data_IF_171289291255
#
_entry.id   IF_171289291255
#
_cell.length_a   1.000
_cell.length_b   1.000
_cell.length_c   1.000
_cell.angle_alpha   90.00
_cell.angle_beta   90.00
_cell.angle_gamma   90.00
#
_symmetry.space_group_name_H-M   'P 1'
#
loop_
_entity.id
_entity.type
_entity.pdbx_description
1 polymer ?
#
# COMPACT_ATOMS: atom_id res chain seq x y z
N UNK A 1 2.80 12.00 -17.69
CA UNK A 1 2.83 11.60 -16.67
C UNK A 1 4.50 11.68 -16.58
N UNK A 2 5.12 12.97 -15.76
CA UNK A 2 6.46 12.97 -16.21
C UNK A 2 7.30 12.69 -15.88
N UNK A 3 7.28 11.70 -14.56
CA UNK A 3 8.43 10.59 -14.15
C UNK A 3 9.00 9.57 -15.33
N UNK A 4 8.15 8.41 -15.87
CA UNK A 4 9.21 7.60 -16.50
C UNK A 4 9.82 8.27 -18.64
N UNK A 5 8.91 9.62 -18.59
CA UNK A 5 9.26 10.72 -19.79
C UNK A 5 10.75 11.31 -19.37
N UNK A 6 10.67 11.36 -18.18
CA UNK A 6 12.01 12.87 -17.77
C UNK A 6 13.21 11.11 -17.33
N UNK A 7 12.47 10.61 -17.32
CA UNK A 7 13.62 8.49 -17.20
C UNK A 7 14.26 8.58 -17.96
N UNK A 8 13.41 8.27 -19.55
CA UNK A 8 13.55 8.13 -20.73
C UNK A 8 14.60 9.38 -21.38
N UNK A 9 14.25 10.45 -20.81
CA UNK A 9 15.05 12.00 -22.13
C UNK A 9 16.55 11.91 -21.07
N UNK A 10 16.69 11.41 -19.95
CA UNK A 10 18.12 11.03 -19.30
C UNK A 10 19.02 10.43 -20.00
N UNK A 11 19.57 10.72 -21.01
CA UNK A 11 21.16 10.32 -21.29
C UNK A 11 21.86 9.08 -20.46
N UNK A 12 22.35 9.29 -19.40
CA UNK A 12 22.84 9.60 -18.27
C UNK A 12 22.67 7.84 -18.30
N UNK A 13 21.42 7.88 -17.90
CA UNK A 13 20.50 6.30 -17.20
C UNK A 13 20.41 5.76 -18.90
N UNK A 14 20.47 6.20 -19.77
CA UNK A 14 19.94 5.51 -20.82
C UNK A 14 21.62 4.61 -21.35
N UNK A 15 22.59 5.18 -21.17
CA UNK A 15 23.93 4.75 -21.25
C UNK A 15 24.23 3.57 -19.99
N UNK A 16 24.24 4.13 -18.83
CA UNK A 16 23.80 2.86 -17.64
C UNK A 16 23.06 2.06 -18.34
N UNK A 17 21.74 2.02 -18.74
CA UNK A 17 21.03 1.27 -19.01
C UNK A 17 21.43 -0.18 -20.52
N UNK A 18 21.81 0.67 -21.34
CA UNK A 18 22.59 -0.50 -22.60
C UNK A 18 23.79 -0.67 -21.87
N UNK A 19 24.41 -0.37 -21.26
CA UNK A 19 25.80 -1.03 -20.76
C UNK A 19 25.06 -2.45 -19.82
N UNK A 20 23.90 -2.55 -19.32
CA UNK A 20 23.67 -3.56 -18.51
C UNK A 20 23.51 -5.06 -18.98
N UNK A 21 22.47 -4.13 -20.37
CA UNK A 21 22.31 -5.43 -20.97
C UNK A 21 23.16 -5.45 -21.91
N UNK A 22 24.23 -4.95 -22.65
CA UNK A 22 25.43 -5.53 -22.99
C UNK A 22 26.27 -6.49 -22.28
N UNK A 23 25.98 -6.18 -20.98
CA UNK A 23 26.83 -7.15 -20.20
C UNK A 23 25.89 -8.09 -19.70
N UNK A 24 24.65 -8.88 -20.41
CA UNK A 24 24.00 -9.27 -20.01
C UNK A 24 23.75 -9.66 -18.21
N UNK A 25 23.52 -8.91 -17.64
CA UNK A 25 23.24 -8.16 -16.67
C UNK A 25 21.40 -8.13 -16.21
N UNK A 26 21.33 -8.08 -15.24
CA UNK A 26 19.57 -8.53 -15.09
C UNK A 26 19.22 -6.54 -15.00
N UNK A 27 18.15 -6.63 -15.85
CA UNK A 27 17.84 -5.24 -15.83
C UNK A 27 15.63 -4.89 -15.70
N UNK A 28 15.35 -4.07 -15.64
CA UNK A 28 13.54 -4.12 -15.48
C UNK A 28 12.91 -3.45 -15.19
N UNK A 29 11.60 -3.30 -15.71
CA UNK A 29 10.82 -1.94 -15.90
C UNK A 29 9.26 -2.67 -15.70
N UNK A 30 8.53 -1.74 -14.71
CA UNK A 30 7.18 -1.99 -14.59
C UNK A 30 6.37 -0.41 -15.02
N UNK A 31 4.94 -1.28 -15.03
CA UNK A 31 3.91 -0.08 -15.29
C UNK A 31 4.28 0.25 -16.97
N UNK A 32 4.55 1.95 -17.10
CA UNK A 32 4.29 2.07 -18.30
C UNK A 32 6.11 2.41 -18.66
N UNK A 33 6.97 1.93 -17.84
CA UNK A 33 8.77 2.17 -18.07
C UNK A 33 9.09 1.24 -19.61
N UNK A 34 7.96 0.06 -19.66
CA UNK A 34 9.03 -0.59 -21.02
C UNK A 34 8.37 0.24 -22.30
N UNK A 35 7.23 0.62 -22.25
CA UNK A 35 6.60 1.07 -23.33
C UNK A 35 7.04 2.60 -23.60
N UNK A 36 7.41 3.33 -21.95
CA UNK A 36 7.82 4.43 -22.84
C UNK A 36 9.42 5.25 -22.37
N UNK A 37 10.35 4.18 -21.92
CA UNK A 37 11.27 4.42 -21.25
C UNK A 37 12.25 2.78 -22.04
N UNK A 38 11.86 1.86 -22.34
CA UNK A 38 12.67 0.71 -22.61
C UNK A 38 12.70 0.99 -23.78
N UNK A 39 11.58 1.04 -24.18
CA UNK A 39 11.36 0.78 -25.93
C UNK A 39 11.74 1.52 -26.74
N UNK A 40 11.99 3.23 -26.41
CA UNK A 40 12.52 4.25 -27.43
C UNK A 40 14.11 3.59 -27.42
N UNK A 41 14.47 3.32 -26.50
CA UNK A 41 16.39 2.67 -26.12
C UNK A 41 16.99 1.49 -26.46
N UNK A 42 15.13 0.82 -27.53
CA UNK A 42 16.06 -0.45 -28.13
C UNK A 42 16.01 -1.56 -27.19
N UNK A 43 15.92 -1.78 -25.85
CA UNK A 43 15.87 -2.32 -24.59
C UNK A 43 15.03 -3.93 -24.49
N UNK A 44 13.74 -3.50 -25.47
CA UNK A 44 12.41 -4.45 -25.93
C UNK A 44 13.27 -5.60 -27.04
N UNK A 45 14.26 -5.04 -27.86
CA UNK A 45 14.47 -5.71 -29.05
C UNK A 45 14.09 -7.24 -29.29
N UNK A 46 13.53 -8.20 -29.40
CA UNK A 46 12.95 -9.41 -29.84
C UNK A 46 13.22 -10.23 -28.39
N UNK A 47 12.69 -9.29 -27.45
CA UNK A 47 12.41 -9.62 -26.10
C UNK A 47 11.03 -9.37 -25.65
N UNK A 48 10.16 -10.93 -25.11
CA UNK A 48 8.80 -10.54 -24.74
C UNK A 48 8.24 -9.72 -23.68
N UNK A 49 7.38 -9.06 -23.68
CA UNK A 49 7.37 -8.04 -22.53
C UNK A 49 6.30 -7.40 -22.23
N UNK A 50 5.44 -7.02 -21.19
CA UNK A 50 4.49 -7.00 -20.39
C UNK A 50 4.17 -5.46 -20.22
N UNK A 51 3.21 -4.99 -19.41
CA UNK A 51 3.72 -3.35 -19.17
C UNK A 51 2.11 -3.19 -18.52
N UNK A 52 2.01 -1.57 -18.54
CA UNK A 52 0.67 -1.02 -18.01
C UNK A 52 -0.60 -0.88 -19.26
N UNK A 53 -1.71 -1.65 -19.20
CA UNK A 53 -2.44 -2.18 -20.03
C UNK A 53 -2.80 -0.60 -21.18
N UNK A 54 -2.76 -0.06 -20.27
CA UNK A 54 -3.15 1.68 -20.81
C UNK A 54 -2.14 2.33 -21.85
N UNK A 55 -1.00 1.52 -22.05
CA UNK A 55 0.14 1.58 -22.80
C UNK A 55 0.86 0.15 -23.78
N UNK A 56 0.17 -0.62 -24.10
CA UNK A 56 0.10 -2.17 -24.84
C UNK A 56 0.06 -1.54 -26.36
N UNK A 57 -0.72 -0.50 -26.70
CA UNK A 57 -0.75 -0.34 -28.03
C UNK A 57 0.73 0.45 -28.53
N UNK A 58 1.53 0.73 -27.52
CA UNK A 58 2.40 1.09 -27.82
C UNK A 58 3.62 0.47 -27.83
N UNK A 59 3.54 -0.88 -27.76
CA UNK A 59 4.37 -1.98 -28.02
C UNK A 59 4.76 -2.78 -29.15
N UNK A 60 5.40 -3.36 -29.65
CA UNK A 60 5.18 -4.01 -30.69
C UNK A 60 4.09 -5.20 -30.51
N UNK A 61 3.53 -5.38 -30.53
CA UNK A 61 1.95 -6.78 -30.84
C UNK A 61 2.54 -8.21 -30.60
N UNK A 62 3.40 -8.13 -31.58
CA UNK A 62 4.69 -9.44 -31.57
C UNK A 62 5.11 -10.06 -30.68
N UNK A 63 5.67 -9.10 -29.95
CA UNK A 63 6.28 -9.09 -28.73
C UNK A 63 5.87 -8.87 -27.20
N UNK A 64 4.53 -8.52 -27.31
CA UNK A 64 3.62 -7.87 -25.93
C UNK A 64 2.79 -8.98 -25.53
N UNK A 65 2.82 -8.99 -24.42
CA UNK A 65 1.90 -10.57 -23.47
C UNK A 65 1.23 -9.81 -22.49
N UNK A 66 0.17 -10.53 -21.88
CA UNK A 66 -0.66 -10.07 -20.79
C UNK A 66 -0.14 -10.34 -19.55
N UNK A 67 0.72 -11.36 -19.32
CA UNK A 67 1.12 -11.87 -17.94
C UNK A 67 1.15 -10.90 -17.11
N UNK A 68 1.26 -11.01 -16.14
CA UNK A 68 1.39 -9.99 -14.36
C UNK A 68 3.03 -9.58 -14.67
N UNK A 69 3.77 -10.91 -14.69
CA UNK A 69 5.31 -11.11 -15.01
C UNK A 69 5.79 -11.77 -16.39
N UNK A 70 6.73 -11.07 -16.90
CA UNK A 70 7.69 -11.87 -18.35
C UNK A 70 9.02 -11.53 -17.76
N UNK A 71 9.39 -12.69 -17.71
CA UNK A 71 10.83 -12.99 -18.10
C UNK A 71 11.48 -13.01 -19.49
N UNK A 72 12.27 -12.34 -20.03
CA UNK A 72 12.80 -12.65 -21.56
C UNK A 72 14.46 -12.50 -21.62
N UNK A 73 14.67 -13.32 -21.38
CA UNK A 73 16.62 -13.45 -20.85
C UNK A 73 16.99 -12.43 -19.58
N UNK A 74 17.53 -11.42 -19.71
CA UNK A 74 17.64 -10.67 -18.27
C UNK A 74 16.98 -9.45 -18.23
N UNK A 75 16.00 -9.48 -18.75
CA UNK A 75 14.67 -8.47 -19.27
C UNK A 75 14.02 -9.02 -17.93
N UNK A 76 13.24 -8.61 -16.77
CA UNK A 76 12.03 -8.69 -16.61
C UNK A 76 11.38 -7.28 -16.21
N UNK A 77 9.41 -7.61 -17.02
CA UNK A 77 8.67 -6.61 -17.04
C UNK A 77 7.27 -6.89 -16.35
N UNK A 78 6.93 -6.00 -15.60
CA UNK A 78 5.29 -6.18 -14.74
C UNK A 78 4.23 -5.05 -15.45
N UNK A 79 3.25 -5.65 -14.67
CA UNK A 79 1.88 -4.50 -15.38
C UNK A 79 1.72 -3.25 -15.01
N UNK A 80 1.91 -2.93 -13.27
CA UNK A 80 1.91 -1.97 -12.58
C UNK A 80 1.47 -1.81 -11.20
N UNK A 81 1.45 -1.29 -10.07
CA UNK A 81 1.23 -1.18 -9.12
C UNK A 81 1.15 -2.12 -8.30
N UNK A 82 0.06 -2.75 -8.81
CA UNK A 82 -0.61 -3.95 -8.07
C UNK A 82 -0.01 -5.73 -8.47
N UNK A 83 1.35 -5.55 -9.30
CA UNK A 83 1.90 -6.70 -10.17
C UNK A 83 3.32 -6.21 -8.86
N UNK A 84 3.40 -5.37 -8.50
CA UNK A 84 4.99 -4.88 -7.74
C UNK A 84 5.49 -5.79 -6.86
N UNK A 85 4.44 -6.31 -5.95
CA UNK A 85 5.37 -7.52 -4.78
C UNK A 85 5.75 -8.59 -5.51
N UNK A 86 4.81 -9.39 -6.96
CA UNK A 86 5.25 -9.99 -7.83
C UNK A 86 6.70 -10.23 -8.71
N UNK A 87 6.83 -8.73 -8.87
CA UNK A 87 7.83 -8.22 -9.58
C UNK A 87 8.94 -8.11 -9.14
N UNK A 88 9.07 -7.11 -7.31
CA UNK A 88 9.94 -7.71 -6.67
C UNK A 88 10.72 -9.07 -6.10
N UNK A 89 9.73 -10.33 -6.32
CA UNK A 89 9.77 -11.51 -5.64
C UNK A 89 10.71 -11.76 -6.97
N UNK A 90 9.69 -11.63 -7.98
CA UNK A 90 10.63 -12.14 -8.87
C UNK A 90 12.26 -12.00 -9.67
N UNK A 91 12.60 -10.98 -8.97
CA UNK A 91 13.97 -10.24 -9.03
C UNK A 91 15.02 -10.69 -8.10
N UNK A 92 14.37 -10.86 -7.00
CA UNK A 92 14.82 -11.52 -5.62
C UNK A 92 15.05 -13.01 -5.82
N UNK A 93 14.38 -13.80 -6.37
CA UNK A 93 14.30 -15.16 -7.14
C UNK A 93 15.25 -15.08 -8.13
N UNK A 94 16.16 -14.57 -8.98
CA UNK A 94 16.68 -14.27 -9.99
C UNK A 94 18.22 -14.18 -9.46
N UNK A 95 18.42 -12.97 -8.14
CA UNK A 95 19.29 -12.52 -7.56
C UNK A 95 19.80 -13.70 -6.82
N UNK A 96 18.88 -13.89 -5.52
CA UNK A 96 19.04 -14.51 -4.60
C UNK A 96 18.57 -16.55 -4.53
N UNK A 97 17.99 -16.95 -5.68
CA UNK A 97 17.71 -17.79 -5.93
C UNK A 97 15.71 -18.12 -5.31
N UNK A 98 15.14 -19.31 -5.67
CA UNK A 98 13.89 -19.58 -5.09
C UNK A 98 13.57 -19.73 -3.47
N UNK A 99 14.94 -19.83 -2.84
CA UNK A 99 14.51 -20.47 -1.69
C UNK A 99 14.66 -18.91 -0.74
N UNK A 100 15.31 -18.08 -1.05
CA UNK A 100 15.40 -16.77 -0.53
C UNK A 100 13.85 -16.01 -0.75
N UNK A 101 13.04 -15.86 -2.40
CA UNK A 101 12.64 -15.81 -2.69
C UNK A 101 10.99 -15.99 -1.78
N UNK A 102 10.76 -16.99 -2.15
CA UNK A 102 9.88 -17.99 -1.07
C UNK A 102 9.76 -17.36 0.59
N UNK A 103 10.98 -17.73 1.00
CA UNK A 103 11.31 -16.73 2.74
C UNK A 103 10.57 -15.80 2.60
N UNK A 104 10.75 -14.42 1.28
CA UNK A 104 10.75 -13.23 1.75
C UNK A 104 9.11 -13.31 1.82
N UNK A 105 8.76 -14.09 0.36
CA UNK A 105 6.98 -14.95 0.13
C UNK A 105 6.23 -14.58 1.40
N UNK A 106 6.59 -15.94 2.09
CA UNK A 106 6.26 -16.21 3.13
C UNK A 106 5.90 -14.94 4.31
N UNK A 107 6.79 -14.49 4.67
CA UNK A 107 6.91 -13.36 5.59
C UNK A 107 6.17 -11.90 5.09
N UNK A 108 6.37 -11.66 3.84
CA UNK A 108 5.18 -10.67 2.86
C UNK A 108 3.98 -10.87 2.89
N UNK A 109 3.50 -12.35 3.10
CA UNK A 109 2.46 -12.98 2.55
C UNK A 109 1.75 -13.51 3.83
N UNK A 110 2.18 -13.75 5.00
CA UNK A 110 1.46 -14.48 6.07
C UNK A 110 0.03 -14.00 5.94
N UNK A 111 -0.97 -15.38 5.90
CA UNK A 111 -0.64 -16.47 4.72
C UNK A 111 -1.42 -16.19 3.94
N UNK A 112 -1.00 -17.50 3.14
CA UNK A 112 -2.39 -18.02 1.98
C UNK A 112 -2.97 -18.86 2.40
N UNK A 113 -3.32 -19.19 3.52
CA UNK A 113 -3.96 -19.98 4.09
C UNK A 113 -5.52 -19.67 4.77
N UNK A 114 -6.12 -18.06 3.73
CA UNK A 114 -7.70 -18.31 3.61
C UNK A 114 -8.10 -18.44 2.94
N UNK A 115 -9.00 -19.62 2.21
CA UNK A 115 -9.32 -20.20 1.27
C UNK A 115 -10.45 -19.32 1.31
N UNK A 116 -10.85 -18.50 0.26
CA UNK A 116 -11.74 -17.59 -0.13
C UNK A 116 -11.69 -16.15 0.69
N UNK A 117 -10.76 -15.44 0.78
CA UNK A 117 -11.16 -13.87 1.73
C UNK A 117 -11.69 -13.00 1.85
N UNK A 118 -12.84 -12.42 2.59
CA UNK A 118 -13.60 -11.71 2.34
C UNK A 118 -13.48 -10.50 2.92
N UNK A 119 -13.66 -9.11 2.64
CA UNK A 119 -13.73 -8.05 3.68
C UNK A 119 -15.00 -8.61 4.30
N UNK A 120 -15.43 -8.13 5.29
CA UNK A 120 -16.62 -8.23 6.71
C UNK A 120 -16.78 -6.81 7.00
N UNK A 121 -17.93 -6.66 6.97
CA UNK A 121 -18.90 -5.41 7.01
C UNK A 121 -19.67 -6.09 8.32
N UNK A 122 -19.58 -5.64 9.72
CA UNK A 122 -20.32 -5.07 10.79
C UNK A 122 -20.83 -3.83 11.01
N UNK A 123 -22.06 -3.95 11.95
CA UNK A 123 -22.77 -2.95 12.11
C UNK A 123 -22.64 -1.54 10.95
N UNK A 124 -23.53 -1.96 10.30
CA UNK A 124 -22.83 -0.99 8.82
C UNK A 124 -23.45 0.36 8.98
N UNK A 125 -22.82 1.29 8.87
CA UNK A 125 -22.98 2.75 8.68
C UNK A 125 -22.35 3.63 7.24
N UNK A 126 -23.14 4.40 6.89
CA UNK A 126 -22.53 5.36 6.07
C UNK A 126 -21.66 5.63 5.87
N UNK A 127 -20.47 5.99 5.18
CA UNK A 127 -19.50 6.91 4.76
C UNK A 127 -19.12 7.99 4.06
N UNK A 128 -20.48 8.42 3.16
CA UNK A 128 -20.55 9.17 2.02
C UNK A 128 -20.57 10.64 3.21
N UNK A 129 -19.65 11.44 2.23
CA UNK A 129 -19.68 12.90 2.75
C UNK A 129 -20.00 13.55 1.69
N UNK A 130 -20.21 14.77 2.17
CA UNK A 130 -20.95 15.79 1.32
C UNK A 130 -19.54 16.75 0.37
N UNK A 131 -18.12 16.63 0.93
CA UNK A 131 -17.08 17.24 0.62
C UNK A 131 -16.33 16.69 0.36
N UNK A 132 -14.90 17.12 0.30
CA UNK A 132 -14.18 15.94 0.04
C UNK A 132 -13.25 15.43 1.31
N UNK A 133 -13.25 14.57 1.17
CA UNK A 133 -12.84 13.64 2.87
C UNK A 133 -11.44 13.70 2.99
N UNK A 134 -11.34 14.18 4.05
CA UNK A 134 -9.69 14.84 5.07
C UNK A 134 -9.13 13.46 5.60
N UNK A 135 -7.84 12.54 5.08
CA UNK A 135 -7.82 11.70 5.60
C UNK A 135 -6.16 11.97 6.29
N UNK A 136 -5.94 11.77 7.44
CA UNK A 136 -4.66 11.79 8.52
C UNK A 136 -4.15 10.45 8.46
N UNK A 137 -2.68 10.81 8.14
CA UNK A 137 -2.33 9.11 8.28
C UNK A 137 -1.02 9.23 9.11
N UNK A 138 -1.11 9.49 10.37
CA UNK A 138 0.04 9.66 11.04
C UNK A 138 1.87 8.58 11.48
N UNK A 139 2.36 9.14 11.12
CA UNK A 139 3.96 8.18 10.67
C UNK A 139 4.60 8.48 11.83
N UNK A 140 5.87 7.37 12.07
CA UNK A 140 7.25 7.46 12.63
C UNK A 140 8.35 6.95 12.09
N UNK A 141 9.46 6.93 13.41
CA UNK A 141 10.54 6.09 12.42
C UNK A 141 10.07 4.54 12.93
N UNK A 142 10.38 3.65 12.31
CA UNK A 142 9.92 2.45 11.89
C UNK A 142 8.63 2.02 11.69
N UNK A 143 7.66 3.10 11.01
CA UNK A 143 6.23 2.75 10.56
C UNK A 143 7.04 1.99 9.03
N UNK A 144 6.15 1.04 8.52
CA UNK A 144 5.75 0.06 7.62
C UNK A 144 5.99 1.42 6.01
N UNK A 145 6.54 1.02 5.07
CA UNK A 145 7.00 2.46 4.14
C UNK A 145 5.90 1.64 3.12
N UNK A 146 5.54 0.72 2.77
CA UNK A 146 4.76 -0.16 2.18
C UNK A 146 3.75 0.12 2.12
N UNK A 147 2.88 0.14 3.23
CA UNK A 147 1.21 -0.24 3.99
C UNK A 147 1.42 2.00 3.98
N UNK A 148 2.37 2.88 4.04
CA UNK A 148 2.10 4.21 4.19
C UNK A 148 1.51 4.36 2.65
N UNK A 149 3.01 4.19 1.86
CA UNK A 149 2.69 4.74 0.17
C UNK A 149 1.63 4.41 -0.41
N UNK A 150 0.76 3.13 0.14
CA UNK A 150 0.01 2.08 -0.57
C UNK A 150 -1.17 3.01 -0.11
N UNK A 151 -1.75 3.14 0.82
CA UNK A 151 -2.70 3.88 1.62
C UNK A 151 -2.85 4.91 0.83
N UNK A 152 -1.75 6.01 1.18
CA UNK A 152 -1.85 7.46 0.68
C UNK A 152 -1.57 7.35 -1.05
N UNK A 153 -1.15 6.47 -1.87
CA UNK A 153 -1.31 6.40 -3.15
C UNK A 153 -2.98 5.93 -3.83
N UNK A 154 -3.13 4.82 -3.07
CA UNK A 154 -4.95 4.53 -3.03
C UNK A 154 -5.51 5.57 -2.86
N UNK A 155 -5.91 6.23 -1.97
CA UNK A 155 -6.80 7.47 -1.37
C UNK A 155 -6.35 8.49 -2.11
N UNK A 156 -5.26 8.98 -2.51
CA UNK A 156 -4.59 10.22 -3.82
C UNK A 156 -5.66 10.09 -4.90
N UNK A 157 -5.17 8.92 -5.23
CA UNK A 157 -6.07 8.55 -6.68
C UNK A 157 -7.51 8.52 -6.72
N UNK A 158 -8.22 8.32 -5.67
CA UNK A 158 -9.43 8.18 -5.60
C UNK A 158 -10.20 9.80 -5.31
N UNK A 159 -9.15 10.71 -5.37
CA UNK A 159 -9.27 12.34 -5.03
C UNK A 159 -9.66 12.53 -3.72
N UNK A 160 -9.38 11.73 -2.16
CA UNK A 160 -9.27 12.01 -1.27
C UNK A 160 -7.70 12.87 -0.85
N UNK A 161 -8.14 14.22 0.09
CA UNK A 161 -7.02 15.16 0.39
C UNK A 161 -6.14 14.28 1.83
N UNK A 162 -5.08 13.43 1.49
CA UNK A 162 -4.70 12.78 2.25
C UNK A 162 -3.53 13.94 3.16
N UNK A 163 -3.05 13.48 4.23
CA UNK A 163 -2.26 14.51 4.69
C UNK A 163 -1.58 13.14 5.86
N UNK A 164 -0.13 13.11 5.10
CA UNK A 164 0.89 12.25 6.24
C UNK A 164 1.50 13.13 6.96
N UNK A 165 1.51 12.93 8.20
CA UNK A 165 2.13 13.76 9.51
C UNK A 165 2.77 12.72 10.58
N UNK A 166 4.40 13.17 10.60
CA UNK A 166 5.48 12.46 11.25
C UNK A 166 5.13 13.20 12.52
N UNK A 167 5.18 12.15 13.85
CA UNK A 167 5.04 12.37 15.53
C UNK A 167 6.53 12.93 15.52
N UNK A 168 7.72 12.50 14.74
CA UNK A 168 8.69 13.03 15.39
C UNK A 168 9.40 14.34 15.23
N UNK A 169 10.22 14.96 15.82
CA UNK A 169 10.59 16.51 15.69
C UNK A 169 11.09 17.03 13.98
N UNK A 170 11.21 15.80 13.17
CA UNK A 170 11.37 16.07 11.89
C UNK A 170 10.23 15.35 10.42
N UNK A 171 9.92 16.82 9.30
CA UNK A 171 9.44 15.88 8.43
C UNK A 171 9.67 14.60 7.53
N UNK A 172 10.91 14.13 7.84
CA UNK A 172 11.79 13.05 7.61
C UNK A 172 11.90 12.00 8.58
N UNK A 173 11.24 10.63 8.38
CA UNK A 173 11.63 9.38 8.85
C UNK A 173 12.10 8.50 7.88
N UNK A 174 12.96 7.72 8.77
CA UNK A 174 13.09 6.46 8.79
C UNK A 174 12.11 5.20 8.67
N UNK A 175 11.58 4.82 7.67
CA UNK A 175 10.88 3.65 8.05
C UNK A 175 11.40 2.28 8.39
N UNK A 176 10.91 1.30 8.30
CA UNK A 176 11.28 0.15 9.38
C UNK A 176 12.30 -0.93 8.69
N UNK A 177 12.27 -0.63 7.64
CA UNK A 177 13.18 -1.37 6.51
C UNK A 177 14.39 -0.57 6.17
N UNK A 178 14.22 0.85 6.75
CA UNK A 178 15.44 1.74 6.10
C UNK A 178 15.14 2.87 4.81
N UNK A 179 13.87 2.77 4.62
CA UNK A 179 13.30 4.21 3.73
C UNK A 179 13.28 4.81 4.21
N UNK A 180 13.89 6.34 3.60
CA UNK A 180 13.44 7.05 3.80
C UNK A 180 12.49 8.14 3.42
N UNK A 181 10.93 8.35 3.86
CA UNK A 181 10.50 9.27 3.98
C UNK A 181 10.02 10.55 4.27
N UNK A 182 9.71 11.61 3.64
CA UNK A 182 9.87 12.89 4.06
C UNK A 182 7.53 13.22 4.05
N UNK A 183 7.55 13.81 5.58
CA UNK A 183 5.88 14.00 5.33
C UNK A 183 5.45 15.09 5.17
N UNK A 184 4.14 15.34 4.86
CA UNK A 184 3.65 16.18 4.58
C UNK A 184 3.74 17.83 5.56
N UNK A 185 3.48 17.10 6.81
CA UNK A 185 3.61 17.51 7.75
C UNK A 185 3.82 17.31 8.99
N UNK A 186 4.28 18.09 10.05
CA UNK A 186 4.50 17.68 11.74
C UNK A 186 3.26 17.71 12.30
N UNK A 187 3.10 16.46 13.49
CA UNK A 187 1.95 16.18 13.51
C UNK A 187 1.25 17.31 14.77
N UNK A 188 2.35 18.36 14.87
CA UNK A 188 1.66 19.83 15.75
C UNK A 188 0.82 20.10 14.75
N UNK A 189 1.56 20.67 13.77
CA UNK A 189 0.82 21.36 12.41
C UNK A 189 -0.81 20.38 11.91
N UNK A 190 -0.38 19.18 12.34
CA UNK A 190 -1.94 18.33 11.47
C UNK A 190 -2.72 18.32 12.87
N UNK A 191 -3.15 18.58 13.46
CA UNK A 191 -3.92 18.79 15.03
C UNK A 191 -4.38 20.05 14.85
N UNK A 192 -4.16 20.70 13.95
CA UNK A 192 -4.83 22.45 14.26
C UNK A 192 -5.70 21.94 12.81
N UNK A 193 -6.48 20.70 12.10
CA UNK A 193 -7.55 20.37 11.64
C UNK A 193 -8.20 19.42 12.19
N UNK A 194 -9.29 19.08 11.32
CA UNK A 194 -10.45 17.84 11.81
C UNK A 194 -9.77 17.13 10.64
N UNK A 195 -10.20 15.70 10.58
CA UNK A 195 -10.06 14.50 9.59
C UNK A 195 -11.39 14.20 9.77
N UNK A 196 -11.78 13.42 8.57
CA UNK A 196 -12.96 12.65 8.42
C UNK A 196 -12.43 10.83 8.62
N UNK A 197 -11.68 11.02 8.38
CA UNK A 197 -10.49 9.31 8.98
C UNK A 197 -8.92 9.49 9.01
N UNK A 198 -8.79 8.71 10.39
CA UNK A 198 -7.11 8.77 10.77
C UNK A 198 -6.90 6.96 10.60
N UNK A 199 -6.16 6.95 9.83
CA UNK A 199 -5.56 5.71 9.41
C UNK A 199 -3.85 5.52 10.21
N UNK A 200 -4.01 4.17 11.06
CA UNK A 200 -2.17 4.37 11.31
C UNK A 200 -2.01 3.06 10.36
N UNK A 201 -0.59 3.00 9.70
CA UNK A 201 -0.01 1.84 9.20
C UNK A 201 1.05 1.36 10.25
N UNK A 202 1.51 0.32 9.96
CA UNK A 202 2.01 -0.69 10.90
C UNK A 202 3.46 -0.33 10.46
N UNK A 203 4.31 -1.15 11.05
CA UNK A 203 5.38 -1.29 12.05
C UNK A 203 5.86 -1.21 13.21
N UNK A 204 6.01 -2.67 13.49
CA UNK A 204 6.06 -2.29 14.93
C UNK A 204 6.59 -1.20 15.80
N UNK A 205 7.75 -1.34 15.47
CA UNK A 205 8.87 -0.11 15.88
C UNK A 205 8.09 1.15 15.81
N UNK A 206 7.27 1.52 14.70
CA UNK A 206 6.67 2.66 14.34
C UNK A 206 5.28 2.50 15.58
N UNK A 207 4.49 1.53 15.85
CA UNK A 207 3.40 1.31 16.41
C UNK A 207 3.57 1.92 17.89
N UNK A 208 4.98 1.75 18.52
CA UNK A 208 5.03 2.28 19.67
C UNK A 208 5.63 3.56 20.08
N UNK A 209 6.03 3.99 19.02
CA UNK A 209 6.27 5.77 18.98
C UNK A 209 4.86 6.42 19.02
N UNK A 210 3.88 5.64 17.89
CA UNK A 210 2.45 6.56 17.56
C UNK A 210 1.59 6.55 19.29
N UNK A 211 2.08 5.19 19.46
CA UNK A 211 1.12 5.31 21.08
C UNK A 211 1.58 6.24 22.17
N UNK A 212 3.20 6.69 21.67
CA UNK A 212 3.57 7.59 22.87
C UNK A 212 3.07 9.01 22.85
N UNK A 213 2.91 9.00 21.19
CA UNK A 213 2.19 10.90 20.85
C UNK A 213 1.27 11.15 21.64
N UNK A 214 1.24 11.98 22.75
CA UNK A 214 0.14 12.38 23.00
C UNK A 214 -0.64 13.33 22.56
N UNK A 215 -0.21 14.09 21.44
CA UNK A 215 -0.86 14.92 20.08
C UNK A 215 -1.71 13.41 19.66
N UNK A 216 -1.14 12.54 19.05
CA UNK A 216 -2.00 12.01 18.86
C UNK A 216 -3.14 10.73 19.29
N UNK A 217 -2.46 10.79 20.41
CA UNK A 217 -3.64 10.34 21.45
C UNK A 217 -4.72 11.01 21.58
N UNK A 218 -4.80 12.82 21.48
CA UNK A 218 -5.75 13.46 21.57
C UNK A 218 -6.41 13.44 20.52
N UNK A 219 -6.53 13.37 18.96
CA UNK A 219 -6.79 13.00 17.80
C UNK A 219 -7.29 11.91 17.87
N UNK A 220 -6.64 10.82 18.08
CA UNK A 220 -7.91 9.46 18.13
C UNK A 220 -8.72 9.26 19.63
N UNK A 221 -9.07 10.28 20.41
CA UNK A 221 -9.57 10.30 21.09
C UNK A 221 -11.03 11.49 20.95
N UNK A 222 -10.78 12.32 20.19
CA UNK A 222 -11.40 13.22 19.41
C UNK A 222 -12.28 12.35 18.01
N UNK A 223 -11.74 11.99 17.69
CA UNK A 223 -12.27 11.21 16.45
C UNK A 223 -13.44 10.07 16.99
N UNK A 224 -12.95 9.36 17.92
CA UNK A 224 -13.94 8.36 18.24
C UNK A 224 -14.88 9.18 19.04
N UNK A 225 -14.70 9.91 20.10
CA UNK A 225 -15.92 10.91 20.65
C UNK A 225 -16.80 11.30 19.50
N UNK A 226 -16.16 11.94 18.56
CA UNK A 226 -17.18 12.59 17.10
C UNK A 226 -17.66 11.39 16.48
N UNK A 227 -17.36 10.21 16.90
CA UNK A 227 -17.84 9.23 16.10
C UNK A 227 -17.54 9.39 14.43
N UNK A 228 -15.99 9.94 14.31
CA UNK A 228 -15.67 9.92 13.36
C UNK A 228 -14.89 8.50 12.75
N UNK A 229 -14.64 8.56 11.38
CA UNK A 229 -13.77 7.14 10.99
C UNK A 229 -12.53 7.05 11.59
N UNK A 230 -11.67 5.63 12.04
CA UNK A 230 -10.31 5.81 12.10
C UNK A 230 -10.47 4.04 11.95
N UNK A 231 -9.03 3.77 11.75
CA UNK A 231 -8.69 2.32 11.65
C UNK A 231 -6.91 2.54 11.63
N UNK A 232 -7.08 0.78 11.57
CA UNK A 232 -5.40 0.66 11.51
C UNK A 232 -4.91 -0.94 10.85
N UNK A 233 -3.48 -0.79 10.19
CA UNK A 233 -2.98 -1.79 10.02
C UNK A 233 -2.11 -2.78 10.49
N UNK A 234 -1.93 -4.19 10.40
CA UNK A 234 -1.05 -5.09 11.09
C UNK A 234 -0.80 -4.52 12.49
N UNK A 235 0.20 -4.43 12.85
CA UNK A 235 0.73 -4.13 14.66
C UNK A 235 -0.06 -2.74 15.04
N UNK A 236 -0.09 -1.91 13.80
CA UNK A 236 -0.55 -0.56 14.67
C UNK A 236 -2.35 -1.01 15.22
N UNK A 237 -2.81 -1.83 15.38
CA UNK A 237 -3.98 -1.74 15.70
C UNK A 237 -4.03 -2.13 17.33
N UNK A 238 -2.91 -2.73 17.47
CA UNK A 238 -2.28 -2.27 19.15
C UNK A 238 -2.29 -0.95 19.47
N UNK A 239 -2.42 -0.02 18.93
CA UNK A 239 -2.24 1.53 19.14
C UNK A 239 -3.42 1.31 19.64
N UNK A 240 -4.54 1.86 19.35
CA UNK A 240 -5.93 1.92 19.22
C UNK A 240 -6.65 0.93 20.13
N UNK A 241 -5.96 -0.57 20.41
CA UNK A 241 -6.12 -1.53 21.48
C UNK A 241 -6.05 -0.20 22.98
N UNK A 242 -5.05 -0.13 22.94
CA UNK A 242 -4.24 0.03 23.89
C UNK A 242 -4.75 1.76 24.68
N UNK A 243 -5.47 2.39 23.37
CA UNK A 243 -6.32 3.79 23.85
C UNK A 243 -7.33 3.25 24.05
N UNK A 244 -8.23 2.09 24.47
CA UNK A 244 -9.79 1.77 24.39
C UNK A 244 -10.77 2.04 22.98
N UNK A 245 -10.01 1.96 22.07
CA UNK A 245 -10.92 2.36 21.12
C UNK A 245 -11.04 0.97 20.16
N UNK A 246 -10.80 0.27 20.41
CA UNK A 246 -11.46 -1.17 20.15
C UNK A 246 -12.78 -2.06 20.96
N UNK A 247 -13.09 -1.53 21.77
CA UNK A 247 -13.43 -2.27 23.06
C UNK A 247 -14.87 -2.60 21.97
N UNK A 248 -14.95 -3.67 22.53
CA UNK A 248 -16.46 -4.35 21.73
C UNK A 248 -16.43 -4.28 20.01
N UNK A 249 -15.37 -4.01 19.57
CA UNK A 249 -15.31 -4.07 17.91
C UNK A 249 -14.94 -5.35 17.62
N UNK A 250 -15.01 -6.01 16.44
CA UNK A 250 -14.66 -6.78 15.45
C UNK A 250 -13.40 -6.45 14.54
N UNK A 251 -12.02 -7.04 14.79
CA UNK A 251 -11.21 -6.96 14.43
C UNK A 251 -10.43 -7.84 13.59
N UNK A 252 -9.34 -7.85 12.62
CA UNK A 252 -8.59 -8.37 11.62
C UNK A 252 -7.55 -9.10 12.48
N UNK A 253 -6.52 -8.13 13.27
CA UNK A 253 -5.37 -8.56 14.08
C UNK A 253 -5.68 -8.75 15.61
N UNK A 254 -5.60 -10.25 16.02
CA UNK A 254 -5.03 -10.18 17.35
C UNK A 254 -3.56 -9.38 18.22
N UNK A 255 -3.97 -8.24 19.54
CA UNK A 255 -3.13 -7.74 19.89
C UNK A 255 -2.28 -8.78 20.30
N UNK A 256 -1.36 -8.62 20.46
CA UNK A 256 -0.33 -9.80 21.02
C UNK A 256 0.18 -9.35 22.24
N UNK A 257 0.20 -10.01 23.35
CA UNK A 257 0.85 -10.22 24.51
C UNK A 257 0.44 -9.16 25.47
N UNK A 258 -1.00 -9.14 26.42
CA UNK A 258 -1.37 -8.83 27.65
C UNK A 258 -2.01 -9.76 28.15
N UNK A 259 -1.77 -10.69 29.52
CA UNK A 259 -3.17 -10.94 30.13
C UNK A 259 -4.09 -10.57 30.58
N UNK A 260 -5.01 -9.81 29.54
CA UNK A 260 -6.22 -9.69 30.00
C UNK A 260 -8.37 -10.29 29.78
N UNK A 261 -8.38 -10.89 29.89
CA UNK A 261 -9.67 -11.78 29.17
C UNK A 261 -10.43 -10.59 28.09
N UNK A 262 -10.57 -11.25 26.99
CA UNK A 262 -10.77 -9.82 25.69
C UNK A 262 -12.01 -10.66 25.52
N UNK A 263 -12.92 -9.07 25.57
CA UNK A 263 -14.36 -9.28 25.10
C UNK A 263 -14.06 -8.92 23.26
N UNK A 264 -12.66 -9.01 22.64
CA UNK A 264 -12.65 -8.63 21.38
C UNK A 264 -13.37 -10.01 20.85
N UNK A 265 -14.13 -9.80 19.61
CA UNK A 265 -14.87 -10.36 18.69
C UNK A 265 -13.47 -10.09 17.13
N UNK A 266 -12.81 -11.10 17.00
CA UNK A 266 -11.44 -11.45 16.20
C UNK A 266 -12.11 -12.28 14.95
N UNK A 267 -12.13 -11.54 14.10
CA UNK A 267 -12.78 -12.51 12.70
C UNK A 267 -11.45 -13.07 12.07
N UNK A 268 -12.01 -14.51 12.52
CA UNK A 268 -10.65 -15.09 11.38
C UNK A 268 -10.72 -15.59 10.41
N UNK A 269 -9.48 -15.64 9.20
CA UNK A 269 -10.23 -15.62 8.08
C UNK A 269 -10.63 -14.12 6.96
N UNK A 270 -10.66 -13.16 7.61
CA UNK A 270 -11.07 -11.88 7.39
C UNK A 270 -9.60 -11.12 6.99
N UNK A 271 -9.31 -10.27 5.88
CA UNK A 271 -8.07 -9.57 5.41
C UNK A 271 -8.76 -8.24 5.72
N UNK A 272 -9.66 -7.73 5.67
CA UNK A 272 -10.26 -7.04 6.02
C UNK A 272 -11.63 -6.52 6.81
N UNK A 273 -11.49 -5.61 7.96
CA UNK A 273 -12.44 -5.84 8.76
C UNK A 273 -13.32 -4.45 8.92
N UNK A 274 -14.72 -4.19 8.75
CA UNK A 274 -15.02 -2.58 9.38
C UNK A 274 -16.72 -3.40 10.03
N UNK A 275 -16.08 -2.36 11.03
CA UNK A 275 -17.26 -2.07 12.48
C UNK A 275 -17.78 -1.19 12.53
N UNK A 276 -18.81 -0.30 11.93
CA UNK A 276 -19.31 0.54 12.26
C UNK A 276 -18.32 1.85 11.16
N UNK A 277 -17.62 2.89 12.16
CA UNK A 277 -16.47 3.59 12.07
C UNK A 277 -14.91 3.51 11.76
N UNK A 278 -14.99 1.59 12.51
CA UNK A 278 -13.99 1.35 12.62
C UNK A 278 -13.56 0.27 11.44
N UNK A 279 -12.00 0.22 11.19
CA UNK A 279 -11.36 -0.44 9.86
C UNK A 279 -10.26 -0.88 10.66
N UNK A 280 -10.24 -2.31 10.37
CA UNK A 280 -8.85 -2.90 10.79
C UNK A 280 -8.09 -4.09 9.56
N UNK A 281 -6.64 -4.62 9.34
CA UNK A 281 -6.27 -5.29 8.34
C UNK A 281 -5.21 -6.12 8.80
N UNK A 282 -4.95 -7.17 7.86
CA UNK A 282 -3.63 -8.10 8.74
C UNK A 282 -2.38 -7.11 8.39
N UNK A 283 -2.04 -6.67 7.41
CA UNK A 283 -1.16 -5.94 6.96
C UNK A 283 -0.59 -5.79 5.48
N UNK A 284 0.84 -6.13 5.22
CA UNK A 284 1.47 -5.84 3.69
C UNK A 284 0.44 -6.18 2.93
N UNK A 285 0.20 -7.43 3.02
CA UNK A 285 -0.63 -8.33 1.80
C UNK A 285 -1.98 -7.73 1.69
N UNK A 286 -2.49 -7.38 2.43
CA UNK A 286 -3.92 -7.12 2.48
C UNK A 286 -3.70 -5.50 2.51
N UNK A 287 -2.82 -4.51 2.23
CA UNK A 287 -2.90 -3.13 2.04
C UNK A 287 -3.75 -2.60 1.20
N UNK A 288 -3.35 -3.14 0.27
CA UNK A 288 -4.41 -2.59 -1.51
C UNK A 288 -6.04 -2.60 -1.22
N UNK A 289 -5.96 -3.44 -0.39
CA UNK A 289 -7.47 -4.25 0.17
C UNK A 289 -8.09 -3.46 0.67
N UNK A 290 -7.20 -2.98 1.64
CA UNK A 290 -8.01 -2.24 2.71
C UNK A 290 -8.20 -0.69 2.00
N UNK A 291 -6.97 -0.47 1.33
CA UNK A 291 -7.12 0.67 0.89
C UNK A 291 -8.75 0.82 -0.13
N UNK A 292 -8.30 0.16 -0.56
CA UNK A 292 -9.59 -0.08 -1.73
C UNK A 292 -10.94 -0.04 -0.88
N UNK A 293 -11.40 -0.59 -0.01
CA UNK A 293 -12.53 -1.08 0.82
C UNK A 293 -12.35 0.64 1.32
N UNK A 294 -11.71 1.40 1.90
CA UNK A 294 -11.89 2.77 2.38
C UNK A 294 -12.72 3.69 1.24
N UNK A 295 -11.78 3.40 0.20
CA UNK A 295 -12.42 4.05 -1.10
C UNK A 295 -13.84 3.58 -1.48
N UNK A 296 -13.91 2.45 -1.60
CA UNK A 296 -15.61 1.51 -1.02
C UNK A 296 -16.64 2.09 -0.66
N UNK A 297 -15.99 2.58 0.50
CA UNK A 297 -17.37 3.17 1.54
C UNK A 297 -17.40 4.63 1.22
N UNK A 298 -16.41 5.35 0.83
CA UNK A 298 -16.53 6.71 0.71
C UNK A 298 -17.19 7.21 -0.26
N UNK A 299 -16.96 6.50 -1.58
CA UNK A 299 -17.52 6.76 -2.61
C UNK A 299 -18.28 5.80 -3.72
N UNK A 300 -18.61 4.60 -2.93
CA UNK A 300 -18.77 3.42 -3.73
C UNK A 300 -18.23 2.52 -4.45
N UNK A 301 -18.31 1.72 -5.18
CA UNK A 301 -17.79 0.06 -5.99
C UNK A 301 -17.09 0.73 -7.46
N UNK A 302 -17.93 1.79 -8.22
CA UNK A 302 -17.53 2.28 -9.18
C UNK A 302 -16.18 3.23 -8.68
N UNK A 303 -15.60 4.01 -7.79
CA UNK A 303 -14.79 4.85 -7.99
C UNK A 303 -13.99 3.44 -7.59
N UNK A 304 -13.63 2.74 -6.08
CA UNK A 304 -12.28 1.42 -5.93
C UNK A 304 -12.57 1.06 -7.54
N UNK A 305 -13.22 0.16 -8.41
CA UNK A 305 -12.73 -0.26 -9.34
C UNK A 305 -12.13 0.83 -10.39
N UNK A 306 -12.48 2.01 -10.68
CA UNK A 306 -11.64 2.72 -11.39
C UNK A 306 -10.20 2.71 -10.74
N UNK A 307 -10.33 2.61 -9.42
CA UNK A 307 -8.79 3.25 -8.95
C UNK A 307 -8.21 1.78 -8.94
N UNK A 308 -8.81 0.77 -8.61
CA UNK A 308 -8.33 -0.96 -8.83
C UNK A 308 -7.78 -1.06 -10.42
N UNK A 309 -8.45 -0.67 -11.52
CA UNK A 309 -8.20 -0.94 -12.58
C UNK A 309 -6.84 0.16 -12.80
N UNK A 310 -6.56 0.99 -12.77
CA UNK A 310 -5.29 2.19 -12.63
C UNK A 310 -4.25 1.33 -11.91
N UNK A 311 -4.41 0.64 -11.22
CA UNK A 311 -3.02 -0.35 -10.36
C UNK A 311 -2.95 -1.48 -10.83
N UNK A 312 -3.67 -2.20 -11.97
CA UNK A 312 -3.49 -3.04 -12.28
C UNK A 312 -3.77 -4.55 -11.38
N UNK A 313 -4.53 -4.06 -10.58
CA UNK A 313 -5.22 -5.05 -9.60
C UNK A 313 -6.95 -5.50 -9.45
N UNK A 314 -6.57 -6.58 -8.99
CA UNK A 314 -7.55 -7.23 -9.37
C UNK A 314 -8.87 -6.89 -8.54
N UNK A 315 -10.08 -6.50 -8.40
CA UNK A 315 -11.43 -6.31 -8.00
C UNK A 315 -12.45 -7.02 -8.55
N UNK A 316 -13.00 -7.53 -7.37
CA UNK A 316 -14.08 -8.48 -7.45
C UNK A 316 -15.55 -8.04 -7.99
N UNK A 317 -15.62 -8.85 -8.75
CA UNK A 317 -17.21 -8.73 -9.53
C UNK A 317 -17.97 -8.92 -8.72
N UNK A 318 -19.45 -7.75 -8.32
CA UNK A 318 -20.02 -7.75 -7.72
C UNK A 318 -21.18 -8.45 -8.51
#
# INVERSE_FOLDING_TARGET
>A
MPGAVRLRDCEILEKIMKRQAEDKRLYGAISMAPAITLLPWGLLTRKRTTGHPAFFGKLPTFWAVKTNIQISGELTTSRGPGTSFQFALSLAEQLFGETTAKSIEEFLLLRDGYQNPKNKEFNSIDWSLDHTPRVLIPVANGSEAVELVSIADVLRRAKVDVTVSSVERSLRITAFQGTKIITDKLIGEAAESSYDLIILPGGHTGSERLQKSKILKKLLREQHESGRIYGATNSSSTVLHKHGLLKEKRTTVYPSESDEPMNQQMIEGAEVVIDGNVITSLGLATVTKFSLAIVSKLFGHARARSVSEGLVHEYPRQ
#
